data_IF_081535410081
#
_entry.id   IF_081535410081
#
_cell.length_a   1.000
_cell.length_b   1.000
_cell.length_c   1.000
_cell.angle_alpha   90.00
_cell.angle_beta   90.00
_cell.angle_gamma   90.00
#
_symmetry.space_group_name_H-M   'P 1'
#
loop_
_entity.id
_entity.type
_entity.pdbx_description
1 polymer ?
#
# COMPACT_ATOMS: atom_id res chain seq x y z
N UNK A 1 9.82 -23.66 15.61
CA UNK A 1 10.13 -22.04 14.67
C UNK A 1 9.62 -22.40 13.59
N UNK A 2 8.61 -22.05 13.01
CA UNK A 2 8.19 -22.15 11.24
C UNK A 2 8.85 -21.07 10.80
N UNK A 3 9.60 -21.92 9.77
CA UNK A 3 10.37 -21.48 8.80
C UNK A 3 9.67 -21.21 7.96
N UNK A 4 9.04 -19.29 8.09
CA UNK A 4 8.68 -18.71 7.04
C UNK A 4 8.92 -17.51 6.41
N UNK A 5 9.49 -18.25 5.46
CA UNK A 5 10.74 -17.72 4.31
C UNK A 5 10.05 -16.27 3.74
N UNK A 6 10.15 -15.26 4.56
CA UNK A 6 9.15 -14.23 3.05
C UNK A 6 9.52 -13.94 2.07
N UNK A 7 8.91 -13.60 1.70
CA UNK A 7 9.22 -13.70 -0.40
C UNK A 7 9.16 -11.87 -0.63
N UNK A 8 10.38 -11.41 -0.42
CA UNK A 8 10.82 -10.11 -0.28
C UNK A 8 10.60 -9.65 -1.62
N UNK A 9 10.44 -10.39 -2.67
CA UNK A 9 10.27 -9.92 -4.19
C UNK A 9 8.60 -10.42 -4.17
N UNK A 10 7.97 -11.21 -3.71
CA UNK A 10 6.01 -10.91 -3.78
C UNK A 10 5.58 -9.91 -2.57
N UNK A 11 6.60 -9.50 -1.51
CA UNK A 11 5.97 -7.77 -0.91
C UNK A 11 6.16 -6.75 -1.85
N UNK A 12 7.58 -6.65 -2.40
CA UNK A 12 7.50 -5.81 -3.33
C UNK A 12 6.40 -5.47 -4.64
N UNK A 13 6.06 -6.90 -4.83
CA UNK A 13 4.80 -6.50 -5.83
C UNK A 13 3.97 -6.40 -5.27
N UNK A 14 3.69 -6.79 -3.86
CA UNK A 14 2.65 -6.38 -3.53
C UNK A 14 2.26 -4.75 -3.01
N UNK A 15 3.05 -3.98 -2.35
CA UNK A 15 3.22 -2.63 -1.80
C UNK A 15 3.06 -2.08 -3.40
N UNK A 16 3.88 -2.42 -5.03
CA UNK A 16 3.72 -1.61 -6.01
C UNK A 16 2.27 -1.76 -6.15
N UNK A 17 1.28 -3.03 -6.10
CA UNK A 17 0.07 -3.15 -6.32
C UNK A 17 -0.81 -2.30 -5.60
N UNK A 18 -0.30 -1.83 -4.27
CA UNK A 18 -1.25 -1.40 -3.44
C UNK A 18 -1.03 0.58 -4.22
N UNK A 19 0.35 0.91 -4.34
CA UNK A 19 0.37 2.27 -4.56
C UNK A 19 -0.10 2.42 -6.05
N UNK A 20 -0.02 1.63 -7.53
CA UNK A 20 -1.03 1.49 -8.25
C UNK A 20 -2.99 1.92 -7.75
N UNK A 21 -3.33 0.94 -7.07
CA UNK A 21 -4.10 0.91 -6.88
C UNK A 21 -4.52 2.42 -5.81
N UNK A 22 -3.74 3.18 -5.19
CA UNK A 22 -4.04 4.32 -4.37
C UNK A 22 -3.77 5.17 -5.57
N UNK A 23 -3.13 5.58 -6.52
CA UNK A 23 -3.02 6.27 -8.05
C UNK A 23 -4.55 6.19 -8.55
N UNK A 24 -4.73 5.31 -9.10
CA UNK A 24 -6.61 4.79 -9.34
C UNK A 24 -7.74 5.50 -8.49
N UNK A 25 -7.66 5.17 -7.41
CA UNK A 25 -8.19 5.80 -6.60
C UNK A 25 -8.37 7.45 -6.18
N UNK A 26 -7.57 8.18 -6.49
CA UNK A 26 -6.98 9.57 -6.75
C UNK A 26 -7.96 9.73 -8.44
N UNK A 27 -7.27 9.46 -9.05
CA UNK A 27 -8.04 9.11 -10.57
C UNK A 27 -9.42 9.54 -10.48
N UNK A 28 -10.11 8.56 -9.43
CA UNK A 28 -11.50 8.11 -9.47
C UNK A 28 -11.97 9.32 -9.02
N UNK A 29 -11.28 9.74 -7.74
CA UNK A 29 -11.97 11.01 -6.90
C UNK A 29 -11.71 12.46 -7.75
N UNK A 30 -10.71 12.69 -8.15
CA UNK A 30 -10.87 13.74 -9.25
C UNK A 30 -12.19 13.65 -10.53
N UNK A 31 -12.06 12.42 -10.80
CA UNK A 31 -13.73 12.33 -11.55
C UNK A 31 -14.92 12.61 -10.69
N UNK A 32 -15.44 12.01 -9.61
CA UNK A 32 -15.95 11.96 -8.77
C UNK A 32 -16.66 14.07 -8.44
N UNK A 33 -14.89 14.68 -8.37
CA UNK A 33 -14.92 15.94 -8.24
C UNK A 33 -15.45 16.93 -8.88
N UNK A 34 -14.97 16.14 -10.71
CA UNK A 34 -15.33 17.25 -11.78
C UNK A 34 -17.41 16.79 -12.03
N UNK A 35 -17.52 15.32 -11.91
CA UNK A 35 -18.96 15.09 -12.19
C UNK A 35 -19.93 16.37 -11.18
N UNK A 36 -19.14 16.49 -9.92
CA UNK A 36 -20.06 17.62 -9.39
C UNK A 36 -20.11 19.03 -9.42
N UNK A 37 -19.22 19.42 -10.70
CA UNK A 37 -19.72 20.43 -11.48
C UNK A 37 -20.28 20.44 -12.68
N UNK A 38 -20.78 18.91 -13.03
CA UNK A 38 -21.64 18.77 -14.08
C UNK A 38 -22.74 18.65 -13.41
N UNK A 39 -24.31 19.52 -13.83
CA UNK A 39 -25.20 19.26 -13.10
C UNK A 39 -26.02 17.94 -14.04
N UNK A 40 -26.15 17.06 -13.18
CA UNK A 40 -26.69 15.52 -13.65
C UNK A 40 -27.89 15.40 -14.15
N UNK A 41 -27.61 14.91 -15.56
CA UNK A 41 -29.37 15.16 -16.50
C UNK A 41 -30.04 13.38 -16.10
N UNK A 42 -30.55 13.53 -14.70
CA UNK A 42 -31.26 12.73 -14.17
C UNK A 42 -32.44 13.43 -14.63
N UNK A 43 -32.57 12.10 -15.17
CA UNK A 43 -34.28 12.24 -15.91
C UNK A 43 -35.65 12.78 -14.94
N UNK A 44 -35.90 13.84 -15.31
CA UNK A 44 -37.35 14.41 -14.11
C UNK A 44 -38.55 13.74 -14.10
N UNK A 45 -38.57 13.31 -13.09
CA UNK A 45 -40.15 12.73 -12.82
C UNK A 45 -40.80 14.22 -12.25
N UNK A 46 -41.83 14.02 -12.60
CA UNK A 46 -42.63 15.44 -12.01
C UNK A 46 -42.87 15.19 -10.74
N UNK A 47 -41.84 16.76 -10.22
CA UNK A 47 -41.91 17.26 -8.99
C UNK A 47 -40.32 17.63 -8.38
N UNK A 48 -39.75 18.08 -9.44
CA UNK A 48 -38.64 19.43 -8.71
C UNK A 48 -37.42 19.55 -8.22
N UNK A 49 -37.31 19.06 -7.17
CA UNK A 49 -36.03 18.95 -6.13
C UNK A 49 -35.63 17.42 -5.37
N UNK A 50 -35.84 16.58 -5.53
CA UNK A 50 -35.14 15.59 -5.62
C UNK A 50 -34.04 15.03 -6.06
N UNK A 51 -33.88 15.41 -7.88
CA UNK A 51 -32.46 14.99 -8.51
C UNK A 51 -31.49 15.45 -7.85
N UNK A 52 -31.28 16.88 -7.38
CA UNK A 52 -30.24 17.27 -7.37
C UNK A 52 -29.37 16.97 -5.78
N UNK A 53 -30.40 16.54 -5.20
CA UNK A 53 -29.86 16.55 -3.34
C UNK A 53 -29.27 14.68 -3.92
N UNK A 54 -29.87 13.74 -4.44
CA UNK A 54 -29.76 12.68 -4.72
C UNK A 54 -28.58 12.22 -5.51
N UNK A 55 -27.94 13.22 -6.57
CA UNK A 55 -26.97 12.92 -7.07
C UNK A 55 -25.79 13.82 -6.29
N UNK A 56 -25.95 14.47 -5.57
CA UNK A 56 -24.93 15.03 -4.53
C UNK A 56 -24.40 13.69 -3.37
N UNK A 57 -25.54 13.37 -2.74
CA UNK A 57 -25.16 12.45 -1.48
C UNK A 57 -24.49 11.01 -2.44
N UNK A 58 -24.92 11.19 -3.29
CA UNK A 58 -24.34 9.88 -4.29
C UNK A 58 -22.61 9.55 -4.41
N UNK A 59 -22.46 11.01 -4.76
CA UNK A 59 -21.02 11.74 -5.31
C UNK A 59 -20.61 11.67 -3.47
N UNK A 60 -21.21 12.00 -2.74
CA UNK A 60 -20.47 12.27 -1.11
C UNK A 60 -20.68 10.91 -0.68
N UNK A 61 -21.49 9.75 -1.05
CA UNK A 61 -21.23 8.74 -0.49
C UNK A 61 -19.81 8.10 -1.45
N UNK A 62 -20.02 8.08 -2.86
CA UNK A 62 -18.53 7.64 -2.73
C UNK A 62 -17.33 8.25 -3.00
N UNK A 63 -17.26 9.68 -2.56
CA UNK A 63 -15.81 10.10 -1.89
C UNK A 63 -15.39 9.42 -0.87
N UNK A 64 -16.75 9.41 0.42
CA UNK A 64 -16.10 8.46 1.71
C UNK A 64 -15.55 6.94 1.15
N UNK A 65 -16.42 6.17 0.14
CA UNK A 65 -15.70 4.86 0.09
C UNK A 65 -14.43 4.81 -0.62
N UNK A 66 -13.70 6.36 -1.62
CA UNK A 66 -12.59 6.21 -2.14
C UNK A 66 -11.20 6.75 -0.83
N UNK A 67 -12.30 7.51 0.05
CA UNK A 67 -11.57 7.63 0.57
C UNK A 67 -10.69 6.96 2.14
N UNK A 68 -11.36 5.93 2.23
CA UNK A 68 -11.61 4.93 2.95
C UNK A 68 -10.62 3.69 2.05
N UNK A 69 -10.57 3.65 0.90
CA UNK A 69 -10.13 2.79 0.00
C UNK A 69 -8.60 3.35 -0.37
N UNK A 70 -8.27 4.44 -0.19
CA UNK A 70 -6.90 5.28 0.06
C UNK A 70 -6.24 4.94 0.89
N UNK A 71 -7.10 5.16 2.48
CA UNK A 71 -6.55 4.97 3.53
C UNK A 71 -6.18 3.30 3.40
N UNK A 72 -6.91 2.17 3.48
CA UNK A 72 -6.31 1.18 3.99
C UNK A 72 -5.12 0.88 2.37
N UNK A 73 -5.51 1.13 1.53
CA UNK A 73 -4.11 0.87 0.53
C UNK A 73 -2.74 1.66 0.87
N UNK A 74 -3.25 2.76 1.29
CA UNK A 74 -1.70 3.25 2.24
C UNK A 74 -1.13 2.93 3.21
N UNK A 75 -2.07 2.30 4.04
CA UNK A 75 -1.86 1.71 5.53
C UNK A 75 -1.07 0.25 5.21
N UNK A 76 -1.35 -0.41 4.05
CA UNK A 76 -0.93 -1.69 3.21
C UNK A 76 0.46 -1.61 2.86
N UNK A 77 1.17 -0.64 2.15
CA UNK A 77 1.75 0.15 1.51
C UNK A 77 2.94 0.08 2.64
N UNK A 78 2.53 1.29 3.36
CA UNK A 78 3.48 1.61 4.73
C UNK A 78 3.70 0.37 5.55
N UNK A 79 2.76 -0.82 5.84
CA UNK A 79 3.36 -1.98 6.69
C UNK A 79 4.39 -2.82 5.76
N UNK A 80 3.62 -3.25 4.28
CA UNK A 80 4.94 -3.89 3.77
C UNK A 80 5.96 -3.05 3.69
N UNK A 81 6.08 -2.20 3.60
CA UNK A 81 7.51 -1.48 3.73
C UNK A 81 8.36 -1.42 4.57
N UNK A 82 7.32 -1.68 6.29
CA UNK A 82 8.27 -1.60 7.30
C UNK A 82 8.86 -3.11 7.69
N UNK A 83 7.99 -3.97 6.99
CA UNK A 83 8.17 -5.34 6.92
C UNK A 83 9.52 -5.86 6.19
N UNK A 84 9.60 -4.94 5.10
CA UNK A 84 10.72 -5.44 3.46
C UNK A 84 12.05 -4.81 4.77
N UNK A 85 12.08 -3.21 5.12
CA UNK A 85 13.52 -3.03 6.17
C UNK A 85 13.21 -3.90 7.35
N UNK A 86 12.44 -4.45 8.02
CA UNK A 86 13.06 -5.56 9.02
C UNK A 86 13.96 -6.29 8.35
N UNK A 87 13.02 -6.96 7.04
CA UNK A 87 13.95 -8.07 7.06
C UNK A 87 15.26 -8.22 6.41
N UNK A 88 15.45 -7.13 5.46
CA UNK A 88 16.85 -6.27 5.12
C UNK A 88 17.92 -5.94 5.83
N UNK A 89 17.36 -5.03 7.36
CA UNK A 89 18.06 -5.39 8.47
C UNK A 89 18.27 -6.50 9.17
N UNK A 90 17.65 -7.84 9.40
CA UNK A 90 17.77 -8.74 10.31
C UNK A 90 19.12 -9.70 8.84
N UNK A 91 18.87 -9.53 7.66
CA UNK A 91 19.67 -10.81 6.89
C UNK A 91 21.25 -9.94 7.25
N UNK A 92 21.15 -8.47 6.69
CA UNK A 92 22.50 -8.01 7.11
C UNK A 92 23.13 -8.28 8.59
N UNK A 93 22.12 -8.47 9.44
CA UNK A 93 22.90 -8.56 10.80
C UNK A 93 23.55 -9.82 11.05
N UNK A 94 22.74 -10.91 10.17
CA UNK A 94 23.07 -12.40 10.20
C UNK A 94 24.42 -12.46 9.00
N UNK A 95 24.30 -11.75 8.21
CA UNK A 95 25.52 -11.59 7.43
C UNK A 95 27.29 -11.25 8.19
N UNK A 96 26.70 -10.06 9.03
CA UNK A 96 27.66 -9.68 9.41
C UNK A 96 28.24 -10.88 10.49
N UNK A 97 27.44 -11.60 11.53
CA UNK A 97 27.64 -12.66 12.21
C UNK A 97 28.21 -13.58 11.92
N UNK A 98 28.06 -13.61 11.00
CA UNK A 98 28.83 -14.68 10.16
C UNK A 98 30.00 -14.74 9.66
N UNK A 99 30.50 -13.35 8.91
CA UNK A 99 31.48 -12.71 8.46
C UNK A 99 32.22 -12.95 9.77
N UNK A 100 32.20 -11.83 10.94
CA UNK A 100 32.58 -12.08 12.26
C UNK A 100 33.11 -13.78 12.45
N UNK A 101 32.10 -14.46 12.94
CA UNK A 101 32.10 -16.09 12.93
C UNK A 101 33.74 -16.09 12.09
N UNK A 102 33.81 -16.23 10.75
CA UNK A 102 34.53 -16.53 10.08
C UNK A 102 35.82 -16.52 10.03
N UNK A 103 36.07 -14.94 10.55
CA UNK A 103 37.26 -13.83 10.54
C UNK A 103 37.83 -14.72 12.42
N UNK A 104 36.91 -15.21 13.11
CA UNK A 104 37.06 -15.89 13.94
C UNK A 104 38.02 -17.11 14.10
N UNK A 105 37.17 -17.79 13.33
CA UNK A 105 37.28 -19.16 13.36
C UNK A 105 38.90 -19.13 12.07
N UNK A 106 39.25 -18.13 11.31
CA UNK A 106 40.61 -18.35 10.38
C UNK A 106 41.10 -17.60 11.07
N UNK A 107 41.53 -16.90 11.98
CA UNK A 107 42.17 -16.45 12.63
C UNK A 107 42.92 -17.53 13.95
N UNK A 108 41.90 -18.22 14.21
CA UNK A 108 42.04 -19.58 15.62
C UNK A 108 42.73 -20.57 14.60
N UNK A 109 42.95 -20.85 13.36
CA UNK A 109 43.52 -21.77 12.48
C UNK A 109 44.65 -21.34 12.16
N UNK A 110 45.13 -19.65 12.04
CA UNK A 110 46.38 -19.19 11.32
C UNK A 110 47.48 -19.23 12.96
N UNK A 111 47.04 -19.62 14.11
CA UNK A 111 47.57 -19.74 15.18
C UNK A 111 47.98 -21.39 15.57
N UNK A 112 47.34 -22.45 14.74
CA UNK A 112 47.99 -23.24 15.23
C UNK A 112 49.02 -24.14 13.97
N UNK A 113 49.38 -22.81 13.30
CA UNK A 113 50.78 -23.12 11.74
C UNK A 113 51.78 -22.63 12.10
#
# INVERSE_FOLDING_TARGET
>A
MSDFTVDTASLGRFRAAAERAQGRVGELRGLADAARLVPGTFTRTEGGQLADSGHAEMLAGLNRLLEAAGKGLGGIAEATAATLDNYESTDAHHGAAMSDLQGGLDSARGYEA
#
